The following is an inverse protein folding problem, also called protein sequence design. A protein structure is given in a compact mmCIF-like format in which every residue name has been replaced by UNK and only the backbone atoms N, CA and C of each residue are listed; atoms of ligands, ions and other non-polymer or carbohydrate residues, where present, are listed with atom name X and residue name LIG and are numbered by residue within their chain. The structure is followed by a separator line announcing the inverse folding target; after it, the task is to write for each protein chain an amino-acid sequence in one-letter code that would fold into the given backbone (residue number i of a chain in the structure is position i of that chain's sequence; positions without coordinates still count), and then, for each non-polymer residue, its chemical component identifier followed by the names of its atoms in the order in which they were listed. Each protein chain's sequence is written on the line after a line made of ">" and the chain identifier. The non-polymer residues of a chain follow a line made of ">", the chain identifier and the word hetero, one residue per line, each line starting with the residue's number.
data_IF_552387609895
#
_entry.id   IF_552387609895
#
_cell.length_a   1.000
_cell.length_b   1.000
_cell.length_c   1.000
_cell.angle_alpha   90.00
_cell.angle_beta   90.00
_cell.angle_gamma   90.00
#
_symmetry.space_group_name_H-M   'P 1'
#
loop_
_entity.id
_entity.type
_entity.pdbx_description
1 polymer ?
#
# COMPACT_ATOMS: atom_id res chain seq x y z
N UNK A 1 40.06 45.82 -93.62
CA UNK A 1 40.17 44.40 -93.30
C UNK A 1 39.90 44.20 -91.53
N UNK A 2 39.16 43.34 -91.16
CA UNK A 2 37.93 43.04 -89.90
C UNK A 2 38.18 43.46 -88.80
N UNK A 3 37.42 43.69 -87.91
CA UNK A 3 38.19 44.04 -86.88
C UNK A 3 37.79 42.84 -85.47
N UNK A 4 38.61 43.59 -83.96
CA UNK A 4 37.97 42.55 -83.03
C UNK A 4 38.18 43.83 -81.53
N UNK A 5 36.43 43.76 -81.44
CA UNK A 5 36.05 43.70 -80.22
C UNK A 5 36.26 43.50 -78.43
N UNK A 6 36.55 44.43 -77.79
CA UNK A 6 36.36 43.70 -76.21
C UNK A 6 35.12 44.69 -75.17
N UNK A 7 34.21 44.85 -75.26
CA UNK A 7 33.39 43.77 -74.58
C UNK A 7 33.43 44.82 -73.60
N UNK A 8 32.08 45.74 -73.08
CA UNK A 8 31.64 46.31 -71.59
C UNK A 8 31.17 44.81 -70.73
N UNK A 9 31.49 44.62 -69.46
CA UNK A 9 31.25 43.44 -68.38
C UNK A 9 31.34 43.75 -67.50
N UNK A 10 31.15 44.81 -66.38
CA UNK A 10 30.89 44.37 -65.42
C UNK A 10 29.87 43.88 -64.74
N UNK A 11 29.53 42.56 -64.84
CA UNK A 11 28.73 41.91 -64.29
C UNK A 11 29.10 41.77 -62.58
N UNK A 12 28.30 42.26 -61.83
CA UNK A 12 28.47 42.25 -60.80
C UNK A 12 27.16 40.72 -60.20
N UNK A 13 28.30 40.03 -59.79
CA UNK A 13 27.62 38.45 -58.97
C UNK A 13 28.53 38.14 -58.57
N UNK A 14 27.96 38.09 -56.83
CA UNK A 14 28.40 37.33 -55.69
C UNK A 14 28.00 38.18 -54.55
N UNK A 15 27.45 38.15 -54.07
CA UNK A 15 27.27 38.67 -52.36
C UNK A 15 25.75 37.87 -52.03
N UNK A 16 25.65 36.60 -51.53
CA UNK A 16 25.06 36.28 -51.03
C UNK A 16 25.54 35.18 -49.84
N UNK A 17 26.49 35.40 -48.84
CA UNK A 17 27.38 35.23 -48.06
C UNK A 17 27.04 36.09 -46.62
N UNK A 18 26.76 37.37 -47.10
CA UNK A 18 26.56 38.06 -45.45
C UNK A 18 25.28 38.75 -45.20
N UNK A 19 24.30 37.66 -45.03
CA UNK A 19 23.02 38.07 -45.25
C UNK A 19 22.66 37.24 -43.54
N UNK A 20 23.07 36.10 -43.14
CA UNK A 20 23.08 35.47 -42.32
C UNK A 20 23.95 35.61 -40.83
N UNK A 21 24.74 36.01 -40.69
CA UNK A 21 25.85 37.05 -39.86
C UNK A 21 24.98 38.39 -39.29
N UNK A 22 24.43 38.80 -40.19
CA UNK A 22 24.04 39.97 -39.89
C UNK A 22 22.45 40.16 -39.18
N UNK A 23 21.56 39.44 -39.59
CA UNK A 23 20.52 38.98 -38.48
C UNK A 23 20.66 38.36 -37.13
N UNK A 24 21.54 37.32 -37.41
CA UNK A 24 21.88 36.59 -36.02
C UNK A 24 22.29 37.66 -35.04
N UNK A 25 23.09 38.47 -35.72
CA UNK A 25 23.83 39.77 -35.33
C UNK A 25 23.15 40.66 -34.31
N UNK A 26 21.73 41.15 -35.26
CA UNK A 26 20.63 41.72 -34.79
C UNK A 26 20.39 41.19 -33.90
N UNK A 27 19.70 40.01 -33.81
CA UNK A 27 18.65 39.08 -33.07
C UNK A 27 19.68 39.41 -31.64
N UNK A 28 20.96 39.05 -31.44
CA UNK A 28 21.83 38.61 -30.28
C UNK A 28 21.97 40.16 -29.78
N UNK A 29 21.76 41.26 -30.44
CA UNK A 29 22.15 42.54 -30.17
C UNK A 29 20.50 42.72 -29.54
N UNK A 30 19.75 42.78 -30.26
CA UNK A 30 18.09 42.93 -29.66
C UNK A 30 17.78 42.19 -28.32
N UNK A 31 18.30 40.77 -28.04
CA UNK A 31 18.22 39.94 -27.59
C UNK A 31 19.35 40.73 -25.97
N UNK A 32 19.85 40.95 -26.10
CA UNK A 32 20.87 41.80 -25.20
C UNK A 32 20.35 42.79 -24.11
N UNK A 33 19.52 43.76 -25.35
CA UNK A 33 18.83 44.85 -25.01
C UNK A 33 17.68 44.18 -24.15
N UNK A 34 16.87 43.61 -24.24
CA UNK A 34 15.83 42.85 -23.87
C UNK A 34 16.54 42.50 -22.20
N UNK A 35 17.30 41.41 -22.52
CA UNK A 35 17.88 40.98 -21.43
C UNK A 35 18.72 41.80 -20.35
N UNK A 36 18.97 42.98 -20.80
CA UNK A 36 19.44 44.37 -19.84
C UNK A 36 18.57 45.05 -19.16
N UNK A 37 17.16 45.32 -19.72
CA UNK A 37 15.89 45.16 -19.30
C UNK A 37 15.39 44.50 -18.18
N UNK A 38 15.59 43.24 -18.21
CA UNK A 38 15.22 42.33 -17.45
C UNK A 38 16.28 42.55 -15.92
N UNK A 39 17.16 42.23 -16.36
CA UNK A 39 18.30 42.69 -15.48
C UNK A 39 18.58 43.64 -14.33
N UNK A 40 18.27 45.05 -15.27
CA UNK A 40 18.08 45.90 -14.40
C UNK A 40 16.45 45.93 -13.84
N UNK A 41 15.84 44.88 -13.62
CA UNK A 41 14.54 44.90 -12.85
C UNK A 41 15.01 44.25 -11.40
N UNK A 42 14.40 45.56 -10.60
CA UNK A 42 14.81 45.78 -8.98
C UNK A 42 14.61 44.32 -8.24
N UNK A 43 13.57 43.49 -8.72
CA UNK A 43 13.33 41.86 -8.67
C UNK A 43 13.84 40.57 -9.19
N UNK A 44 14.60 41.24 -10.13
CA UNK A 44 15.97 40.12 -10.40
C UNK A 44 17.23 40.34 -10.07
N UNK A 45 17.36 41.96 -9.71
CA UNK A 45 18.78 41.90 -8.06
C UNK A 45 18.54 40.76 -7.47
N UNK A 46 17.41 41.04 -6.67
CA UNK A 46 17.13 40.76 -5.61
C UNK A 46 17.44 39.21 -5.07
N UNK A 47 17.38 38.24 -6.39
CA UNK A 47 16.78 37.05 -6.65
C UNK A 47 18.42 36.46 -7.40
N UNK A 48 19.50 37.41 -7.96
CA UNK A 48 20.41 37.35 -8.12
C UNK A 48 20.99 37.57 -6.77
N UNK A 49 21.10 38.14 -5.96
CA UNK A 49 22.16 38.64 -4.58
C UNK A 49 21.55 37.87 -3.80
N UNK A 50 20.72 36.60 -3.55
CA UNK A 50 20.31 35.66 -2.50
C UNK A 50 20.61 34.43 -2.87
N UNK A 51 20.82 33.33 -1.79
CA UNK A 51 21.82 32.27 -1.64
C UNK A 51 21.66 31.14 -3.23
N UNK A 52 20.71 31.28 -3.68
CA UNK A 52 20.67 30.70 -4.98
C UNK A 52 21.95 31.42 -6.25
N UNK A 53 21.87 32.71 -6.09
CA UNK A 53 23.18 33.44 -6.94
C UNK A 53 24.28 32.92 -6.48
N UNK A 54 24.87 32.72 -4.88
CA UNK A 54 26.01 32.71 -4.44
C UNK A 54 26.16 31.11 -4.64
N UNK A 55 25.72 30.30 -4.37
CA UNK A 55 25.86 28.79 -4.54
C UNK A 55 26.17 28.85 -6.18
N UNK A 56 25.49 29.52 -7.31
CA UNK A 56 25.85 29.46 -8.32
C UNK A 56 27.36 29.57 -8.90
N UNK A 57 27.79 30.73 -8.19
CA UNK A 57 28.83 31.54 -8.44
C UNK A 57 30.16 30.94 -8.00
N UNK A 58 30.07 29.53 -7.16
CA UNK A 58 30.96 29.43 -6.46
C UNK A 58 30.75 27.75 -7.14
N UNK A 59 29.86 27.35 -7.64
CA UNK A 59 30.24 25.88 -8.39
C UNK A 59 29.25 25.70 -9.19
N UNK A 60 29.25 26.09 -10.92
CA UNK A 60 28.56 26.17 -11.89
C UNK A 60 28.06 24.84 -12.38
N UNK A 61 29.02 24.09 -12.25
CA UNK A 61 28.86 22.55 -12.72
C UNK A 61 27.91 21.78 -11.75
N UNK A 62 28.21 21.85 -10.08
CA UNK A 62 27.64 21.25 -9.15
C UNK A 62 25.94 21.91 -9.42
N UNK A 63 25.70 23.12 -9.10
CA UNK A 63 24.33 23.63 -8.89
C UNK A 63 23.63 23.31 -10.64
N UNK A 64 24.16 23.36 -11.70
CA UNK A 64 23.36 23.19 -13.00
C UNK A 64 23.16 21.51 -12.94
N UNK A 65 24.09 20.82 -12.07
CA UNK A 65 23.85 19.13 -12.32
C UNK A 65 22.78 19.26 -10.89
N UNK A 66 22.26 19.47 -10.00
CA UNK A 66 21.53 19.55 -9.15
C UNK A 66 20.28 19.75 -9.62
N UNK A 67 20.30 21.25 -10.60
CA UNK A 67 19.24 21.76 -11.39
C UNK A 67 18.50 21.07 -12.01
N UNK A 68 19.15 20.23 -13.09
CA UNK A 68 18.70 19.13 -14.02
C UNK A 68 18.55 17.80 -12.99
N UNK A 69 18.93 17.26 -12.42
CA UNK A 69 18.94 16.57 -11.47
C UNK A 69 17.50 16.89 -10.97
N UNK A 70 17.20 17.79 -10.80
CA UNK A 70 16.14 17.99 -9.60
C UNK A 70 14.87 17.92 -10.85
N UNK A 71 14.69 18.48 -12.24
CA UNK A 71 14.00 18.90 -12.89
C UNK A 71 13.94 16.83 -13.74
N UNK A 72 15.15 16.28 -13.96
CA UNK A 72 14.89 14.91 -14.97
C UNK A 72 14.40 14.08 -13.38
N UNK A 73 15.26 14.10 -11.94
CA UNK A 73 14.12 13.21 -10.96
C UNK A 73 12.94 13.84 -10.42
N UNK A 74 12.15 15.22 -10.57
CA UNK A 74 11.43 15.08 -10.37
C UNK A 74 10.08 14.38 -10.84
N UNK A 75 10.01 13.91 -12.43
CA UNK A 75 9.53 13.13 -13.25
C UNK A 75 9.56 11.91 -12.11
N UNK A 76 10.58 10.86 -12.45
CA UNK A 76 10.32 9.59 -11.49
C UNK A 76 10.75 9.48 -10.04
N UNK A 77 10.84 10.46 -9.70
CA UNK A 77 10.49 10.67 -7.90
C UNK A 77 9.57 10.97 -7.79
N UNK A 78 8.73 12.15 -8.23
CA UNK A 78 7.34 12.89 -7.91
C UNK A 78 6.43 11.60 -8.17
N UNK A 79 6.65 10.56 -9.36
CA UNK A 79 5.58 9.77 -9.50
C UNK A 79 5.40 8.57 -8.74
N UNK A 80 7.22 8.30 -8.22
CA UNK A 80 6.83 7.52 -7.04
C UNK A 80 6.92 7.47 -5.93
N UNK A 81 6.31 9.04 -5.14
CA UNK A 81 6.14 9.47 -4.17
C UNK A 81 4.92 9.44 -4.34
N UNK A 82 4.14 9.67 -5.00
CA UNK A 82 2.31 9.99 -5.32
C UNK A 82 2.22 8.27 -4.69
N UNK A 83 2.62 7.47 -5.87
CA UNK A 83 2.72 6.07 -5.84
C UNK A 83 2.30 5.45 -4.43
N UNK A 84 4.03 5.92 -3.59
CA UNK A 84 4.01 5.94 -2.33
C UNK A 84 2.98 5.62 -1.25
N UNK A 85 2.81 7.14 -1.57
CA UNK A 85 1.33 8.04 -0.79
C UNK A 85 -0.06 7.19 -1.04
N UNK A 86 -0.12 6.72 -2.42
CA UNK A 86 -1.50 6.13 -2.56
C UNK A 86 -1.43 5.07 -2.14
N UNK A 87 -0.38 4.16 -2.44
CA UNK A 87 -0.14 2.78 -1.78
C UNK A 87 0.04 2.56 -0.50
N UNK A 88 0.69 3.89 0.73
CA UNK A 88 0.56 3.35 2.15
C UNK A 88 -1.06 3.96 2.23
N UNK A 89 -1.83 4.53 1.87
CA UNK A 89 -3.23 4.94 2.03
C UNK A 89 -3.78 3.71 1.36
N UNK A 90 -3.79 3.21 0.84
CA UNK A 90 -4.17 1.84 0.17
C UNK A 90 -3.89 0.53 1.19
N UNK A 91 -2.63 0.60 1.54
CA UNK A 91 -2.39 -0.45 2.54
C UNK A 91 -3.04 -0.05 4.39
N UNK A 92 -2.97 0.90 4.30
CA UNK A 92 -3.73 1.50 5.59
C UNK A 92 -5.06 0.89 5.47
N UNK A 93 -5.90 1.40 4.25
CA UNK A 93 -7.29 1.03 3.91
C UNK A 93 -7.33 -0.47 4.18
N UNK A 94 -6.53 -1.34 3.24
CA UNK A 94 -6.77 -2.82 3.39
C UNK A 94 -6.60 -3.36 4.74
N UNK A 95 -5.53 -2.83 5.31
CA UNK A 95 -5.15 -3.56 6.81
C UNK A 95 -6.66 -3.25 8.03
N UNK A 96 -7.18 -1.72 7.49
CA UNK A 96 -8.36 -1.33 8.27
C UNK A 96 -9.33 -2.67 7.84
N UNK A 97 -9.66 -2.64 7.01
CA UNK A 97 -10.39 -3.78 6.20
C UNK A 97 -10.14 -5.53 6.41
N UNK A 98 -9.40 -5.86 6.57
CA UNK A 98 -8.96 -7.14 7.03
C UNK A 98 -8.60 -7.02 8.69
N UNK A 99 -8.47 -6.17 9.20
CA UNK A 99 -8.52 -6.06 11.00
C UNK A 99 -10.06 -6.10 11.07
N UNK A 100 -10.61 -5.51 10.37
CA UNK A 100 -12.32 -5.61 10.65
C UNK A 100 -12.90 -7.34 10.21
N UNK A 101 -12.54 -7.59 8.79
CA UNK A 101 -13.19 -8.65 8.40
C UNK A 101 -12.36 -9.91 9.36
N UNK A 102 -11.10 -10.28 9.56
CA UNK A 102 -10.20 -10.69 10.76
C UNK A 102 -11.39 -10.46 11.97
N UNK A 103 -11.33 -9.83 12.40
CA UNK A 103 -12.16 -8.86 13.91
C UNK A 103 -13.63 -9.62 13.64
N UNK A 104 -14.39 -9.51 12.57
CA UNK A 104 -15.83 -10.17 12.69
C UNK A 104 -15.95 -11.74 12.47
N UNK A 105 -15.19 -12.51 12.02
CA UNK A 105 -14.47 -13.60 11.86
C UNK A 105 -14.01 -13.99 12.82
N UNK A 106 -13.47 -13.77 13.83
CA UNK A 106 -13.02 -13.52 15.56
C UNK A 106 -13.88 -13.64 16.65
N UNK A 107 -15.13 -12.40 16.44
CA UNK A 107 -16.15 -12.35 17.04
C UNK A 107 -17.09 -13.53 16.71
N UNK A 108 -17.29 -13.63 15.41
CA UNK A 108 -18.21 -14.94 15.26
C UNK A 108 -18.16 -16.52 15.86
N UNK A 109 -16.93 -16.38 15.76
CA UNK A 109 -16.32 -17.57 16.06
C UNK A 109 -16.49 -17.59 18.10
N UNK A 110 -15.78 -16.31 18.69
CA UNK A 110 -15.77 -16.36 19.97
C UNK A 110 -17.32 -16.44 20.21
N UNK A 111 -18.33 -15.86 19.70
CA UNK A 111 -19.91 -16.44 19.70
C UNK A 111 -20.26 -17.51 19.37
N UNK A 112 -19.91 -18.12 18.70
CA UNK A 112 -20.32 -19.23 18.06
C UNK A 112 -19.84 -20.38 19.54
N UNK A 113 -18.24 -20.86 19.62
CA UNK A 113 -17.94 -21.26 20.85
C UNK A 113 -18.29 -20.67 22.00
N UNK A 114 -18.93 -19.71 22.61
CA UNK A 114 -19.65 -19.15 23.65
C UNK A 114 -20.66 -20.10 23.24
N UNK A 115 -21.81 -19.98 22.76
CA UNK A 115 -22.72 -20.17 22.38
C UNK A 115 -22.78 -22.09 22.22
N UNK A 116 -21.88 -22.43 21.72
CA UNK A 116 -21.37 -24.18 21.62
C UNK A 116 -21.24 -24.50 22.66
N UNK A 117 -20.57 -23.71 23.86
CA UNK A 117 -20.09 -23.98 24.97
C UNK A 117 -21.36 -24.02 25.93
N UNK A 118 -22.17 -23.51 25.66
CA UNK A 118 -23.43 -23.39 27.09
C UNK A 118 -24.47 -24.54 26.13
N UNK A 119 -24.76 -24.31 24.95
CA UNK A 119 -25.36 -25.64 24.37
C UNK A 119 -25.09 -27.18 24.94
N UNK A 120 -23.18 -27.11 24.79
CA UNK A 120 -22.76 -28.52 25.16
C UNK A 120 -23.28 -28.96 26.71
N UNK A 121 -22.83 -28.01 27.46
CA UNK A 121 -23.28 -28.05 28.91
C UNK A 121 -24.56 -28.47 29.12
N UNK A 122 -25.36 -27.96 28.78
CA UNK A 122 -26.95 -28.09 28.33
C UNK A 122 -27.01 -29.30 27.98
N UNK A 123 -26.72 -29.97 27.11
CA UNK A 123 -26.68 -31.38 26.78
C UNK A 123 -25.91 -32.15 27.20
N UNK A 124 -24.90 -31.96 28.19
CA UNK A 124 -23.80 -32.96 28.65
C UNK A 124 -24.63 -33.12 30.05
N UNK A 125 -25.23 -31.69 30.84
CA UNK A 125 -25.83 -31.86 31.82
C UNK A 125 -27.28 -32.92 32.00
N UNK A 126 -27.79 -33.07 30.78
CA UNK A 126 -29.25 -33.49 30.24
C UNK A 126 -29.04 -35.00 30.10
N UNK A 127 -28.11 -34.76 29.24
CA UNK A 127 -27.66 -36.30 29.24
C UNK A 127 -26.88 -36.98 30.03
N UNK A 128 -26.29 -36.49 30.84
CA UNK A 128 -25.27 -36.94 32.01
C UNK A 128 -26.91 -37.55 33.76
N UNK A 129 -27.07 -36.15 33.37
CA UNK A 129 -28.90 -36.66 34.33
C UNK A 129 -29.79 -38.10 33.49
N UNK A 130 -29.94 -38.13 32.09
CA UNK A 130 -30.26 -38.82 31.89
C UNK A 130 -29.67 -40.92 32.30
N UNK A 131 -28.72 -40.43 31.80
CA UNK A 131 -27.59 -41.57 31.83
C UNK A 131 -27.61 -41.91 33.52
N UNK A 132 -27.68 -40.84 34.46
CA UNK A 132 -27.33 -41.27 35.94
C UNK A 132 -29.03 -41.69 36.03
N UNK A 133 -30.01 -41.59 35.80
CA UNK A 133 -30.94 -41.91 35.85
C UNK A 133 -31.99 -43.27 35.97
N UNK A 134 -31.04 -43.81 34.28
CA UNK A 134 -31.33 -44.83 33.87
C UNK A 134 -29.82 -45.90 34.29
N UNK A 135 -29.30 -45.59 35.19
CA UNK A 135 -27.80 -46.07 35.90
C UNK A 135 -28.57 -46.66 37.34
N UNK A 136 -28.95 -45.56 38.13
CA UNK A 136 -29.84 -46.00 39.71
C UNK A 136 -31.09 -46.64 38.95
N UNK A 137 -31.99 -46.67 38.25
CA UNK A 137 -33.05 -47.51 37.94
C UNK A 137 -32.54 -48.99 37.82
N UNK A 138 -31.46 -49.52 36.54
CA UNK A 138 -30.58 -50.26 36.39
C UNK A 138 -30.21 -50.92 38.14
N UNK A 139 -29.44 -50.19 38.97
CA UNK A 139 -28.37 -50.15 39.83
C UNK A 139 -29.56 -51.01 41.03
N UNK A 140 -31.15 -50.56 41.17
CA UNK A 140 -31.62 -50.50 42.26
C UNK A 140 -33.15 -52.29 41.73
N UNK A 141 -33.10 -52.13 40.18
CA UNK A 141 -33.58 -53.42 40.18
C UNK A 141 -32.37 -54.69 40.22
N UNK A 142 -30.88 -54.05 39.78
CA UNK A 142 -29.89 -55.23 40.20
C UNK A 142 -30.06 -55.96 41.81
N UNK A 143 -30.45 -54.86 42.92
CA UNK A 143 -30.10 -55.44 44.34
C UNK A 143 -31.85 -55.59 44.67
N UNK A 144 -32.69 -55.33 44.14
CA UNK A 144 -34.06 -56.12 44.20
C UNK A 144 -33.71 -57.68 43.59
N UNK A 145 -33.57 -57.71 42.44
CA UNK A 145 -33.11 -58.83 42.00
C UNK A 145 -32.40 -60.22 42.49
N UNK A 146 -31.12 -59.70 43.37
CA UNK A 146 -30.44 -59.98 44.70
C UNK A 146 -30.99 -60.17 45.67
N UNK A 147 -32.04 -59.47 45.99
CA UNK A 147 -32.51 -59.74 47.38
C UNK A 147 -33.43 -60.67 47.01
N UNK A 148 -34.36 -60.96 46.22
CA UNK A 148 -35.16 -62.23 46.07
C UNK A 148 -34.13 -63.11 45.48
N UNK A 149 -32.77 -63.61 45.22
CA UNK A 149 -31.99 -64.30 44.99
C UNK A 149 -31.61 -64.69 46.39
N UNK A 150 -31.69 -64.24 47.61
CA UNK A 150 -31.46 -64.31 48.87
C UNK A 150 -32.60 -65.29 49.88
N UNK A 151 -33.80 -64.50 49.38
CA UNK A 151 -35.13 -64.81 50.23
C UNK A 151 -35.61 -66.18 50.21
N UNK A 152 -35.56 -66.73 48.25
CA UNK A 152 -35.60 -68.25 48.08
C UNK A 152 -34.47 -68.70 48.60
N UNK A 153 -32.84 -68.46 48.39
CA UNK A 153 -32.01 -69.41 49.14
C UNK A 153 -32.27 -70.03 50.12
N UNK A 154 -33.01 -69.37 51.13
CA UNK A 154 -33.41 -69.50 52.74
C UNK A 154 -34.55 -70.35 53.07
N UNK A 155 -35.22 -70.01 51.79
CA UNK A 155 -36.67 -71.17 52.16
C UNK A 155 -35.85 -72.90 51.56
N UNK A 156 -35.33 -72.58 51.19
CA UNK A 156 -34.77 -74.15 50.39
C UNK A 156 -33.71 -74.84 51.68
N UNK A 157 -33.25 -74.25 52.27
CA UNK A 157 -32.76 -74.76 53.47
C UNK A 157 -34.03 -74.94 54.72
N UNK A 158 -34.55 -74.47 54.56
CA UNK A 158 -35.88 -74.61 55.64
C UNK A 158 -36.32 -75.75 55.34
N UNK A 159 -36.65 -77.17 54.57
CA UNK A 159 -36.77 -77.92 54.14
C UNK A 159 -36.28 -79.55 54.68
N UNK A 160 -35.35 -79.66 55.16
CA UNK A 160 -34.31 -80.42 55.95
C UNK A 160 -34.83 -80.81 57.08
N UNK A 161 -35.50 -80.77 57.90
CA UNK A 161 -35.68 -81.55 59.06
C UNK A 161 -37.11 -81.74 59.38
N UNK A 162 -37.48 -82.59 59.87
CA UNK A 162 -39.11 -83.17 60.22
C UNK A 162 -39.64 -83.80 58.50
N UNK A 163 -39.87 -85.24 58.30
CA UNK A 163 -39.69 -86.00 59.10
C UNK A 163 -38.66 -87.41 58.21
#
# INVERSE_FOLDING_TARGET
>A
MEPHSSSSGSSSSGRDGGRRSSSFQQLRAKWSDMLSRVYDDPRVARVTGSTAGRYLRSHPGAALTAVVFGLTAAGPVGLFLAFAVVSAAGFVFCEVALLLAAGLILMSVLCGLAFFAVLLSIFLNASYFISFSLLKCYSDKKQQRKAEEESDGQTSCKGKHVD
#
